data_IF_721569695381
#
_entry.id   IF_721569695381
#
_cell.length_a   1.000
_cell.length_b   1.000
_cell.length_c   1.000
_cell.angle_alpha   90.00
_cell.angle_beta   90.00
_cell.angle_gamma   90.00
#
_symmetry.space_group_name_H-M   'P 1'
#
loop_
_entity.id
_entity.type
_entity.pdbx_description
1 polymer ?
#
# COMPACT_ATOMS: atom_id res chain seq x y z
N UNK A 1 -21.07 0.22 -7.10
CA UNK A 1 -21.21 0.30 -5.08
C UNK A 1 -20.08 0.16 -4.74
N UNK A 2 -19.27 0.84 -4.17
CA UNK A 2 -18.27 0.66 -3.14
C UNK A 2 -18.47 0.97 -1.97
N UNK A 3 -17.90 0.16 -1.08
CA UNK A 3 -17.80 0.03 0.17
C UNK A 3 -16.78 0.66 0.93
N UNK A 4 -16.75 1.51 2.06
CA UNK A 4 -15.94 2.12 2.81
C UNK A 4 -15.55 1.15 3.59
N UNK A 5 -14.18 0.79 3.78
CA UNK A 5 -13.47 -0.03 5.02
C UNK A 5 -12.62 0.71 5.87
N UNK A 6 -12.87 0.59 7.16
CA UNK A 6 -12.20 1.39 8.44
C UNK A 6 -10.81 1.16 8.42
N UNK A 7 -9.99 2.19 7.97
CA UNK A 7 -8.66 2.02 8.20
C UNK A 7 -8.20 1.75 9.64
N UNK A 8 -8.73 2.26 10.60
CA UNK A 8 -8.67 2.14 12.01
C UNK A 8 -8.77 0.53 12.10
N UNK A 9 -9.55 -0.21 11.89
CA UNK A 9 -10.21 -1.81 11.98
C UNK A 9 -8.90 -2.82 11.03
N UNK A 10 -8.50 -2.06 10.25
CA UNK A 10 -7.61 -3.44 8.62
C UNK A 10 -6.53 -3.29 8.87
N UNK A 11 -6.41 -2.01 9.24
CA UNK A 11 -4.47 -1.14 8.94
C UNK A 11 -3.91 -1.11 10.18
N UNK A 12 -2.78 -1.76 10.41
CA UNK A 12 -1.55 -1.67 11.51
C UNK A 12 -1.45 0.16 11.50
N UNK A 13 -1.51 0.28 12.86
CA UNK A 13 -1.03 1.64 13.38
C UNK A 13 0.16 2.44 12.54
N UNK A 14 1.14 1.32 12.27
CA UNK A 14 2.32 2.31 11.99
C UNK A 14 2.04 2.28 10.04
N UNK A 15 1.11 1.97 9.63
CA UNK A 15 0.98 2.18 7.90
C UNK A 15 -0.42 2.96 7.86
N UNK A 16 -0.59 3.54 8.80
CA UNK A 16 -2.19 4.37 9.07
C UNK A 16 -2.05 5.79 8.53
N UNK A 17 -0.80 6.29 8.82
CA UNK A 17 -0.79 7.66 8.15
C UNK A 17 0.23 7.25 6.92
N UNK A 18 -0.07 6.68 6.53
CA UNK A 18 0.51 6.67 4.71
C UNK A 18 -1.08 6.33 3.40
N UNK A 19 -1.90 5.94 4.43
CA UNK A 19 -2.97 5.82 3.83
C UNK A 19 -4.65 6.75 3.81
N UNK A 20 -4.33 6.51 2.13
CA UNK A 20 -5.48 8.23 2.40
C UNK A 20 -7.06 7.92 2.47
N UNK A 21 -7.42 6.60 1.71
CA UNK A 21 -8.41 5.86 1.62
C UNK A 21 -8.31 4.07 1.33
N UNK A 22 -9.63 3.72 2.16
CA UNK A 22 -9.25 2.03 2.10
C UNK A 22 -10.88 1.62 1.57
N UNK A 23 -11.21 1.11 0.42
CA UNK A 23 -12.58 0.67 0.18
C UNK A 23 -12.40 -0.43 -0.99
N UNK A 24 -13.43 -1.56 -0.82
CA UNK A 24 -13.74 -2.55 -1.77
C UNK A 24 -14.79 -2.34 -2.95
N UNK A 25 -15.04 -2.70 -3.85
CA UNK A 25 -15.94 -2.72 -5.09
C UNK A 25 -16.28 -4.02 -5.44
N UNK A 26 -16.65 -4.34 -6.30
CA UNK A 26 -17.09 -5.19 -7.29
C UNK A 26 -15.45 -6.17 -7.84
N UNK A 27 -14.77 -5.28 -7.74
CA UNK A 27 -13.27 -5.96 -9.04
C UNK A 27 -12.10 -6.37 -7.64
N UNK A 28 -12.34 -5.71 -6.18
CA UNK A 28 -11.51 -6.02 -4.81
C UNK A 28 -11.45 -4.80 -4.20
N UNK A 29 -10.59 -5.32 -3.20
CA UNK A 29 -10.24 -4.29 -2.02
C UNK A 29 -9.43 -3.31 -3.00
N UNK A 30 -9.66 -2.05 -2.43
CA UNK A 30 -8.53 -0.43 -2.75
C UNK A 30 -7.57 -0.42 -1.85
N UNK A 31 -6.48 0.04 -1.86
CA UNK A 31 -5.75 0.77 -1.25
C UNK A 31 -5.42 2.30 -1.53
N UNK A 32 -5.44 3.55 -1.39
CA UNK A 32 -4.98 4.51 -1.79
C UNK A 32 -4.26 5.24 -0.83
N UNK A 33 -2.84 5.42 -1.35
CA UNK A 33 -1.79 6.12 -0.69
C UNK A 33 -1.78 7.37 -0.33
N UNK A 34 -1.60 8.35 0.75
CA UNK A 34 -1.38 9.56 0.55
C UNK A 34 0.00 9.99 -0.52
N UNK A 35 -0.06 11.44 -0.51
CA UNK A 35 0.68 12.13 -1.37
C UNK A 35 2.32 11.90 -0.83
N UNK A 36 3.22 11.40 -1.62
CA UNK A 36 5.03 11.03 -0.91
C UNK A 36 5.04 9.80 -0.44
N UNK A 37 3.81 8.85 -0.77
CA UNK A 37 4.35 7.56 -0.58
C UNK A 37 3.59 6.53 -1.98
N UNK A 38 4.77 5.66 -2.24
CA UNK A 38 4.60 4.66 -3.03
C UNK A 38 4.46 3.09 -2.61
N UNK A 39 3.86 2.07 -2.83
CA UNK A 39 4.23 0.45 -3.17
C UNK A 39 5.48 0.53 -3.98
N UNK A 40 6.54 -0.05 -3.30
CA UNK A 40 7.53 -0.15 -4.09
C UNK A 40 7.61 -1.73 -4.85
N UNK A 41 6.36 -2.20 -4.99
CA UNK A 41 6.36 -3.61 -5.44
C UNK A 41 6.08 -3.74 -6.83
N UNK A 42 5.15 -2.25 -7.15
CA UNK A 42 4.18 -2.12 -8.61
C UNK A 42 4.31 -0.80 -8.48
N UNK A 43 5.57 0.38 -7.94
CA UNK A 43 5.68 1.66 -8.56
C UNK A 43 4.19 2.33 -8.57
N UNK A 44 3.05 1.92 -7.70
CA UNK A 44 1.73 2.75 -7.56
C UNK A 44 1.56 3.55 -5.96
N UNK A 45 0.67 3.85 -6.33
CA UNK A 45 0.15 5.30 -4.78
C UNK A 45 -1.08 4.44 -4.65
N UNK A 46 -1.73 3.36 -5.63
CA UNK A 46 -2.58 2.65 -5.12
C UNK A 46 -2.31 1.01 -4.90
N UNK A 47 -3.01 -0.02 -3.60
CA UNK A 47 -2.61 -1.27 -3.67
C UNK A 47 -4.09 -1.98 -3.85
N UNK A 48 -4.02 -2.58 -4.90
CA UNK A 48 -5.61 -3.63 -5.57
C UNK A 48 -5.05 -5.12 -5.11
N UNK A 49 -5.91 -5.57 -4.66
CA UNK A 49 -6.06 -6.81 -4.44
C UNK A 49 -7.52 -7.37 -4.74
N UNK A 50 -7.57 -8.92 -4.34
CA UNK A 50 -8.70 -9.69 -4.19
C UNK A 50 -9.54 -9.34 -2.80
N UNK A 51 -8.20 -9.34 -1.59
CA UNK A 51 -8.97 -9.51 -0.40
C UNK A 51 -7.77 -8.26 0.71
N UNK A 52 -8.88 -8.37 1.15
CA UNK A 52 -8.44 -7.50 2.76
C UNK A 52 -7.16 -7.99 2.95
N UNK A 53 -7.04 -9.20 3.35
CA UNK A 53 -5.63 -9.92 3.88
C UNK A 53 -4.31 -9.72 2.57
N UNK A 54 -4.75 -9.74 1.80
CA UNK A 54 -3.54 -9.23 0.23
C UNK A 54 -3.20 -7.90 0.23
N UNK A 55 -4.31 -7.13 0.65
CA UNK A 55 -3.50 -5.84 0.84
C UNK A 55 -2.45 -5.59 2.02
N UNK A 56 -3.31 -6.08 3.00
CA UNK A 56 -2.63 -6.35 4.12
C UNK A 56 -0.76 -6.76 4.15
N UNK A 57 -0.93 -8.22 2.90
CA UNK A 57 0.23 -8.80 3.03
C UNK A 57 1.35 -7.76 2.50
N UNK A 58 0.61 -6.70 1.69
CA UNK A 58 1.19 -5.47 0.68
C UNK A 58 1.49 -4.28 1.46
N UNK A 59 1.48 -3.94 2.83
CA UNK A 59 1.63 -3.03 3.40
C UNK A 59 3.15 -2.81 3.56
N UNK A 60 3.91 -4.04 3.83
CA UNK A 60 5.64 -3.64 3.91
C UNK A 60 6.15 -3.16 2.88
N UNK A 61 5.27 -3.02 1.26
CA UNK A 61 6.12 -2.61 0.33
C UNK A 61 5.62 -1.02 0.12
N UNK A 62 5.36 -0.59 1.18
CA UNK A 62 5.38 0.81 1.51
C UNK A 62 6.16 1.71 1.68
N UNK A 63 6.66 2.33 1.07
CA UNK A 63 7.87 3.90 1.55
C UNK A 63 7.56 5.09 1.21
N UNK A 64 8.32 5.60 1.32
CA UNK A 64 8.27 7.13 0.97
C UNK A 64 8.77 7.36 -0.63
N UNK A 65 8.16 8.06 -1.83
CA UNK A 65 8.49 8.16 -3.26
C UNK A 65 9.74 8.89 -2.78
N UNK A 66 10.04 9.92 -1.80
CA UNK A 66 11.30 10.32 -2.06
C UNK A 66 13.12 9.04 -1.19
N UNK A 67 12.47 8.51 -0.85
CA UNK A 67 13.19 7.02 -0.11
C UNK A 67 13.41 5.91 -1.52
N UNK A 68 12.51 5.96 -2.35
CA UNK A 68 12.07 5.18 -3.22
C UNK A 68 13.12 5.39 -4.44
N UNK A 69 12.94 6.60 -5.03
CA UNK A 69 13.60 7.85 -5.67
C UNK A 69 15.00 7.64 -5.58
N UNK A 70 15.79 7.72 -4.37
CA UNK A 70 17.07 7.36 -4.09
C UNK A 70 17.51 6.14 -3.58
N UNK A 71 16.71 5.17 -4.33
CA UNK A 71 17.22 3.35 -3.66
C UNK A 71 17.93 2.89 -5.73
N UNK A 72 18.85 2.05 -5.13
CA UNK A 72 18.86 1.20 -6.00
C UNK A 72 18.03 0.44 -6.55
N UNK A 73 18.10 -0.07 -7.74
CA UNK A 73 17.26 -1.94 -8.05
C UNK A 73 17.50 -2.76 -7.05
N UNK A 74 18.85 -2.92 -6.67
CA UNK A 74 19.31 -4.42 -6.30
C UNK A 74 18.31 -3.46 -4.56
N UNK A 75 18.68 -2.65 -3.88
CA UNK A 75 18.17 -1.78 -2.81
C UNK A 75 16.47 -2.28 -2.62
N UNK A 76 16.01 -2.05 -3.55
CA UNK A 76 14.56 -2.47 -4.28
C UNK A 76 14.33 -3.33 -3.90
N UNK A 77 15.00 -4.49 -4.83
CA UNK A 77 14.95 -5.76 -4.32
C UNK A 77 15.07 -6.74 -2.68
N UNK A 78 15.99 -6.15 -2.25
CA UNK A 78 16.69 -6.41 -0.96
C UNK A 78 14.99 -6.28 -0.03
N UNK A 79 14.70 -5.07 -0.06
CA UNK A 79 13.77 -4.05 0.52
C UNK A 79 12.35 -5.41 0.23
N UNK A 80 12.05 -5.32 -0.91
CA UNK A 80 10.85 -6.64 -1.58
C UNK A 80 11.06 -7.96 -0.77
N UNK A 81 12.50 -8.01 -0.37
CA UNK A 81 12.45 -10.00 0.12
C UNK A 81 12.37 -10.20 1.53
N UNK A 82 12.65 -9.00 2.43
CA UNK A 82 12.34 -9.10 3.65
C UNK A 82 10.94 -9.60 3.93
#
# INVERSE_FOLDING_TARGET
MYKELSIEKYIPKKYRNTVEDFYKDMDGCWLNLKEGYISADNEATSIHEDTIKDVKSKLKTIISEVEFENMTREEIMHFLNK
#
